data_IF_878345909501
#
_entry.id   IF_878345909501
#
_cell.length_a   1.000
_cell.length_b   1.000
_cell.length_c   1.000
_cell.angle_alpha   90.00
_cell.angle_beta   90.00
_cell.angle_gamma   90.00
#
_symmetry.space_group_name_H-M   'P 1'
#
loop_
_entity.id
_entity.type
_entity.pdbx_description
1 polymer ?
#
# COMPACT_ATOMS: atom_id res chain seq x y z
N UNK A 1 -6.12 -11.37 12.31
CA UNK A 1 -5.91 -10.35 13.10
C UNK A 1 -4.80 -10.83 14.40
N UNK A 2 -3.66 -9.96 13.96
CA UNK A 2 -2.78 -10.85 14.69
C UNK A 2 -1.62 -9.44 14.65
N UNK A 3 -2.01 -8.15 14.39
CA UNK A 3 -0.63 -7.21 14.31
C UNK A 3 -1.23 -6.20 15.33
N UNK A 4 -1.88 -6.39 16.66
CA UNK A 4 -2.21 -5.48 17.97
C UNK A 4 -3.00 -4.47 17.83
N UNK A 5 -4.37 -4.47 16.92
CA UNK A 5 -4.60 -3.49 16.81
C UNK A 5 -6.01 -3.51 17.52
N UNK A 6 -6.79 -2.77 18.81
CA UNK A 6 -7.90 -2.69 19.41
C UNK A 6 -9.06 -2.68 18.17
N UNK A 7 -9.62 -3.68 19.16
CA UNK A 7 -11.08 -3.86 18.15
C UNK A 7 -12.04 -2.69 17.58
N UNK A 8 -11.72 -1.48 18.48
CA UNK A 8 -12.15 -0.44 17.83
C UNK A 8 -11.23 0.69 16.83
N UNK A 9 -10.42 0.39 16.76
CA UNK A 9 -9.33 0.89 16.20
C UNK A 9 -8.94 0.20 14.80
N UNK A 10 -9.20 -1.01 14.62
CA UNK A 10 -9.18 -1.88 13.45
C UNK A 10 -10.82 -1.83 12.94
N UNK A 11 -11.81 -1.75 13.74
CA UNK A 11 -13.52 -1.60 12.96
C UNK A 11 -13.06 0.09 12.19
N UNK A 12 -12.61 1.19 12.68
CA UNK A 12 -12.27 2.23 11.77
C UNK A 12 -11.25 2.16 11.10
N UNK A 13 -10.24 1.42 11.14
CA UNK A 13 -9.37 1.05 9.94
C UNK A 13 -10.36 0.39 8.92
N UNK A 14 -10.73 -0.58 8.87
CA UNK A 14 -11.80 -1.38 7.59
C UNK A 14 -12.86 -0.23 7.73
N UNK A 15 -13.26 0.48 8.14
CA UNK A 15 -14.31 1.59 8.15
C UNK A 15 -13.44 2.32 6.15
N UNK A 16 -12.56 2.98 6.72
CA UNK A 16 -11.60 3.76 6.00
C UNK A 16 -11.26 3.25 4.88
N UNK A 17 -10.77 1.92 4.99
CA UNK A 17 -9.68 1.05 3.70
C UNK A 17 -10.66 0.96 2.73
N UNK A 18 -12.08 0.39 3.21
CA UNK A 18 -13.49 0.68 1.90
C UNK A 18 -13.53 1.73 1.36
N UNK A 19 -13.04 2.59 1.59
CA UNK A 19 -13.50 4.21 0.96
C UNK A 19 -13.22 4.25 -0.25
N UNK A 20 -14.32 4.53 -1.29
CA UNK A 20 -13.70 4.82 -2.92
C UNK A 20 -12.67 5.44 -3.44
N UNK A 21 -11.79 6.51 -2.34
CA UNK A 21 -11.05 7.43 -2.41
C UNK A 21 -10.57 8.26 -1.10
N UNK A 22 -9.55 8.59 -1.21
CA UNK A 22 -9.09 8.82 0.41
C UNK A 22 -7.47 8.68 0.24
N UNK A 23 -6.86 9.37 0.94
CA UNK A 23 -5.57 9.08 1.94
C UNK A 23 -5.29 8.61 2.94
N UNK A 24 -4.31 7.48 2.96
CA UNK A 24 -4.38 6.61 4.75
C UNK A 24 -2.74 6.81 4.60
N UNK A 25 -2.58 7.19 5.85
CA UNK A 25 -0.67 7.79 6.06
C UNK A 25 -0.10 7.18 7.71
N UNK A 26 0.66 5.60 7.33
CA UNK A 26 1.02 4.96 8.84
C UNK A 26 2.25 6.00 9.23
N UNK A 27 2.61 6.55 9.88
CA UNK A 27 3.48 7.47 11.00
C UNK A 27 4.20 6.87 11.93
N UNK A 28 5.45 7.04 12.63
CA UNK A 28 5.68 6.54 13.53
C UNK A 28 7.44 6.26 13.30
N UNK A 29 8.24 5.85 13.95
CA UNK A 29 9.96 5.65 14.15
C UNK A 29 10.00 4.58 13.52
N UNK A 30 11.33 4.47 12.63
CA UNK A 30 12.08 3.42 12.57
C UNK A 30 11.54 1.98 13.22
N UNK A 31 11.29 0.90 12.54
CA UNK A 31 10.96 -0.67 13.08
C UNK A 31 9.62 0.09 13.82
N UNK A 32 9.03 0.72 13.91
CA UNK A 32 7.46 0.53 14.21
C UNK A 32 6.37 0.13 13.47
N UNK A 33 6.38 -0.84 12.61
CA UNK A 33 5.64 -1.96 11.98
C UNK A 33 4.71 -1.10 10.72
N UNK A 34 5.36 -0.07 10.44
CA UNK A 34 4.66 0.59 9.14
C UNK A 34 4.18 -0.46 8.12
N UNK A 35 5.38 -0.50 7.61
CA UNK A 35 5.69 -1.63 6.31
C UNK A 35 4.51 -2.75 6.30
N UNK A 36 4.55 -3.75 7.30
CA UNK A 36 4.31 -4.51 7.89
C UNK A 36 2.15 -4.35 7.65
N UNK A 37 1.78 -3.08 8.62
CA UNK A 37 0.74 -2.94 8.58
C UNK A 37 0.02 -2.07 7.37
N UNK A 38 0.84 -1.52 6.41
CA UNK A 38 0.27 -1.46 5.25
C UNK A 38 0.10 -2.57 4.36
N UNK A 39 0.95 -3.61 4.09
CA UNK A 39 0.60 -4.80 3.67
C UNK A 39 -0.17 -5.65 3.88
N UNK A 40 -0.93 -5.55 5.38
CA UNK A 40 -1.84 -6.22 5.51
C UNK A 40 -2.82 -5.77 5.24
N UNK A 41 -3.43 -4.51 5.31
CA UNK A 41 -4.52 -3.75 4.45
C UNK A 41 -4.17 -4.22 2.94
N UNK A 42 -3.31 -4.05 2.20
CA UNK A 42 -3.15 -4.46 0.82
C UNK A 42 -3.42 -5.82 0.18
N UNK A 43 -3.46 -6.79 1.78
CA UNK A 43 -3.65 -7.60 1.68
C UNK A 43 -5.15 -8.15 1.62
N UNK A 44 -6.08 -7.40 2.41
CA UNK A 44 -7.43 -7.33 2.95
C UNK A 44 -8.13 -6.86 1.40
N UNK A 45 -7.45 -5.97 1.11
CA UNK A 45 -7.99 -5.53 -0.47
C UNK A 45 -7.96 -6.37 -1.65
N UNK A 46 -6.87 -6.84 -1.28
CA UNK A 46 -6.17 -7.55 -2.80
C UNK A 46 -7.28 -8.88 -2.95
N UNK A 47 -8.34 -8.22 -4.33
CA UNK A 47 -9.27 -9.36 -4.61
C UNK A 47 -9.19 -8.52 -6.58
N UNK A 48 -9.32 -9.73 -7.00
CA UNK A 48 -9.11 -9.65 -8.79
C UNK A 48 -10.08 -8.53 -9.57
N UNK A 49 -10.85 -8.06 -9.06
CA UNK A 49 -11.44 -7.02 -9.12
C UNK A 49 -10.97 -5.97 -9.17
N UNK A 50 -9.80 -5.68 -7.89
CA UNK A 50 -9.10 -4.08 -7.78
C UNK A 50 -7.50 -4.35 -8.24
N UNK A 51 -7.40 -3.39 -8.92
CA UNK A 51 -6.33 -2.85 -9.40
C UNK A 51 -5.43 -2.40 -8.31
N UNK A 52 -4.36 -2.85 -7.71
CA UNK A 52 -3.76 -2.34 -6.78
C UNK A 52 -2.03 -2.29 -7.26
N UNK A 53 -1.66 -0.90 -7.15
CA UNK A 53 -0.28 -0.27 -7.22
C UNK A 53 0.73 -0.25 -6.51
N UNK A 54 1.60 0.10 -6.31
CA UNK A 54 2.37 0.22 -5.05
C UNK A 54 4.37 0.64 -5.80
N UNK A 55 4.46 1.78 -5.48
CA UNK A 55 6.06 2.39 -5.35
C UNK A 55 7.09 1.89 -4.50
N UNK A 56 7.94 1.35 -4.14
CA UNK A 56 8.77 0.58 -2.69
C UNK A 56 10.23 0.66 -3.30
N UNK A 57 10.92 0.98 -2.25
CA UNK A 57 12.13 1.51 -2.24
C UNK A 57 13.20 0.68 -0.80
N UNK A 58 13.41 -0.52 -0.81
CA UNK A 58 12.86 -1.49 -1.96
C UNK A 58 11.76 -2.69 -2.25
N UNK A 59 11.14 -2.97 -2.52
CA UNK A 59 10.54 -4.04 -2.10
C UNK A 59 10.54 -4.76 -1.05
N UNK A 60 9.95 -4.95 0.04
CA UNK A 60 10.57 -5.76 1.05
C UNK A 60 9.67 -7.29 0.96
N UNK A 61 8.52 -7.57 0.16
CA UNK A 61 8.38 -8.59 -0.19
C UNK A 61 7.69 -9.01 -0.86
N UNK A 62 7.08 -9.95 -1.99
CA UNK A 62 6.08 -9.74 -3.41
C UNK A 62 4.43 -10.20 -2.18
N UNK A 63 3.47 -9.36 -2.38
CA UNK A 63 2.59 -9.89 -2.24
C UNK A 63 1.81 -10.23 -3.88
N UNK A 64 0.80 -11.33 -3.49
CA UNK A 64 0.56 -11.55 -4.97
C UNK A 64 -1.11 -10.89 -5.23
N UNK A 65 -0.85 -10.74 -7.11
CA UNK A 65 -1.82 -9.64 -7.37
C UNK A 65 -1.63 -8.63 -7.44
N UNK A 66 -0.81 -8.36 -6.70
CA UNK A 66 -0.69 -6.86 -6.45
C UNK A 66 0.77 -6.35 -7.39
N UNK A 67 0.45 -5.24 -8.27
CA UNK A 67 1.81 -4.38 -8.84
C UNK A 67 2.43 -3.65 -8.70
N UNK A 68 3.67 -4.69 -7.71
CA UNK A 68 4.89 -3.99 -7.26
C UNK A 68 5.90 -3.55 -8.04
N UNK A 69 6.39 -1.90 -8.09
CA UNK A 69 7.41 -1.21 -8.47
C UNK A 69 8.59 -0.95 -7.71
N UNK A 70 9.39 -0.96 -7.82
CA UNK A 70 10.31 -0.95 -7.19
C UNK A 70 11.38 0.62 -7.64
N UNK A 71 11.83 1.48 -6.61
CA UNK A 71 12.40 2.77 -7.32
C UNK A 71 13.59 2.24 -8.18
N UNK A 72 13.82 2.46 -8.86
CA UNK A 72 15.14 2.50 -9.83
C UNK A 72 15.93 3.91 -10.39
N UNK A 73 16.86 4.23 -9.67
CA UNK A 73 17.73 5.68 -9.68
C UNK A 73 18.08 5.66 -11.26
N UNK A 74 18.94 4.73 -11.38
CA UNK A 74 19.27 4.82 -12.88
C UNK A 74 18.95 4.50 -13.79
N UNK A 75 17.71 3.84 -13.53
CA UNK A 75 16.55 3.89 -15.02
C UNK A 75 16.13 5.69 -14.89
N UNK A 76 16.17 6.36 -13.83
CA UNK A 76 15.44 7.54 -13.28
C UNK A 76 14.27 7.29 -12.82
N UNK A 77 13.69 5.90 -12.29
CA UNK A 77 12.36 5.47 -11.73
C UNK A 77 12.66 6.06 -10.66
N UNK A 78 11.61 7.16 -10.31
CA UNK A 78 11.89 7.79 -8.98
C UNK A 78 10.37 7.68 -8.11
N UNK A 79 9.98 7.40 -7.17
CA UNK A 79 8.61 7.75 -6.19
C UNK A 79 7.70 8.46 -7.31
N UNK A 80 8.30 9.83 -7.41
CA UNK A 80 7.58 10.95 -8.20
C UNK A 80 6.98 10.54 -9.52
N UNK A 81 7.85 10.05 -10.22
CA UNK A 81 7.83 9.75 -12.02
C UNK A 81 7.18 8.26 -11.56
N UNK A 82 7.37 7.63 -10.70
CA UNK A 82 6.41 6.34 -10.29
C UNK A 82 4.90 6.39 -10.44
N UNK A 83 4.96 8.09 -8.98
CA UNK A 83 3.62 8.11 -9.13
C UNK A 83 3.05 8.88 -10.28
N UNK A 84 3.65 9.25 -11.08
CA UNK A 84 2.90 9.75 -12.00
C UNK A 84 2.59 8.76 -13.24
N UNK A 85 3.47 7.70 -12.98
CA UNK A 85 3.49 6.73 -14.22
C UNK A 85 2.04 5.86 -13.83
N UNK A 86 1.71 5.41 -12.36
CA UNK A 86 1.02 4.57 -11.73
C UNK A 86 -0.51 5.23 -12.29
N UNK A 87 -0.60 6.49 -11.92
CA UNK A 87 -2.05 7.31 -12.38
C UNK A 87 -2.44 7.36 -13.68
N UNK A 88 -1.65 6.63 -15.11
CA UNK A 88 -1.82 6.51 -15.74
C UNK A 88 -2.21 4.63 -16.46
N UNK A 89 -2.09 4.13 -15.84
CA UNK A 89 -2.70 2.83 -15.70
C UNK A 89 -4.00 2.41 -14.64
N UNK A 90 -4.51 3.28 -14.72
CA UNK A 90 -6.42 3.60 -14.24
C UNK A 90 -5.72 2.15 -12.92
N UNK A 91 -5.47 2.47 -11.87
CA UNK A 91 -4.88 1.64 -10.70
C UNK A 91 -6.38 2.02 -9.28
N UNK A 92 -7.25 1.48 -9.00
CA UNK A 92 -8.10 1.26 -8.00
C UNK A 92 -7.25 2.00 -6.76
N UNK A 93 -6.30 1.77 -6.47
CA UNK A 93 -5.47 1.83 -4.59
C UNK A 93 -4.12 1.80 -5.31
#
# INVERSE_FOLDING_TARGET
SELGFSETDLNRLQAQIKKPWGMILATGPTGSGKTTSIYAVLEELNRREVNISTIEDPVEFKIGEVNQSQVDRAAKFTFATGLRSLLRQDPDI
#
